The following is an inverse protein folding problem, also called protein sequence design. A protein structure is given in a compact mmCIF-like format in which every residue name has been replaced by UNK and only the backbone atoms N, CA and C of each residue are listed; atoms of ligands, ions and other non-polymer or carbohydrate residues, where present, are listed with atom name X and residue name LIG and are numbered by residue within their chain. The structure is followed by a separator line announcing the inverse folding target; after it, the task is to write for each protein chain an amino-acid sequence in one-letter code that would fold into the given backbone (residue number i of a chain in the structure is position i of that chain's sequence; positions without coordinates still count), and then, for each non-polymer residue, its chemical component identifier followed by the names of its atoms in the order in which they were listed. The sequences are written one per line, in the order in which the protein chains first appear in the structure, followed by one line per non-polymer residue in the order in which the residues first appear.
data_IF_642712682375
#
_entry.id   IF_642712682375
#
_cell.length_a   1.000
_cell.length_b   1.000
_cell.length_c   1.000
_cell.angle_alpha   90.00
_cell.angle_beta   90.00
_cell.angle_gamma   90.00
#
_symmetry.space_group_name_H-M   'P 1'
#
loop_
_entity.id
_entity.type
_entity.pdbx_description
1 polymer ?
#
# COMPACT_ATOMS: atom_id res chain seq x y z
N UNK A 1 -25.49 -16.27 -27.30
CA UNK A 1 -25.36 -17.69 -27.93
C UNK A 1 -26.31 -18.53 -28.02
N UNK A 2 -26.08 -19.26 -29.08
CA UNK A 2 -27.73 -20.79 -29.46
C UNK A 2 -28.04 -21.02 -27.83
N UNK A 3 -28.88 -21.55 -27.75
CA UNK A 3 -29.13 -22.20 -26.40
C UNK A 3 -28.47 -23.96 -26.94
N UNK A 4 -28.38 -24.42 -25.84
CA UNK A 4 -27.56 -25.94 -25.95
C UNK A 4 -28.67 -26.98 -26.46
N UNK A 5 -29.30 -27.04 -27.28
CA UNK A 5 -31.20 -27.84 -27.12
C UNK A 5 -30.87 -28.65 -28.77
N UNK A 6 -31.61 -29.63 -28.81
CA UNK A 6 -31.36 -30.71 -29.72
C UNK A 6 -30.81 -32.48 -29.14
N UNK A 7 -30.50 -32.75 -30.14
CA UNK A 7 -29.43 -34.37 -29.90
C UNK A 7 -28.14 -34.02 -29.58
N UNK A 8 -27.20 -34.85 -28.89
CA UNK A 8 -26.02 -34.66 -28.74
C UNK A 8 -25.08 -34.28 -29.89
N UNK A 9 -25.72 -34.93 -31.17
CA UNK A 9 -24.39 -34.29 -32.34
C UNK A 9 -25.25 -32.48 -32.63
N UNK A 10 -26.08 -32.13 -32.47
CA UNK A 10 -26.51 -30.91 -32.52
C UNK A 10 -25.95 -30.33 -31.56
N UNK A 11 -25.97 -30.48 -30.02
CA UNK A 11 -25.74 -29.74 -29.15
C UNK A 11 -24.01 -29.94 -29.31
N UNK A 12 -23.22 -30.61 -29.97
CA UNK A 12 -21.63 -30.75 -29.88
C UNK A 12 -21.29 -29.85 -31.15
N UNK A 13 -22.49 -29.49 -32.27
CA UNK A 13 -22.38 -28.57 -32.65
C UNK A 13 -21.95 -27.11 -32.56
N UNK A 14 -23.18 -27.07 -31.86
CA UNK A 14 -23.52 -25.97 -31.27
C UNK A 14 -21.96 -25.58 -30.27
N UNK A 15 -21.72 -26.23 -29.41
CA UNK A 15 -20.65 -25.96 -28.18
C UNK A 15 -19.69 -25.47 -29.20
N UNK A 16 -19.36 -26.12 -30.80
CA UNK A 16 -17.72 -26.10 -31.44
C UNK A 16 -17.82 -24.51 -31.47
N UNK A 17 -19.15 -24.17 -32.41
CA UNK A 17 -19.64 -22.48 -32.78
C UNK A 17 -19.33 -22.27 -31.41
N UNK A 18 -19.90 -21.99 -30.62
CA UNK A 18 -19.62 -20.89 -29.40
C UNK A 18 -18.28 -20.42 -29.05
N UNK A 19 -17.69 -22.12 -28.96
CA UNK A 19 -16.10 -22.27 -28.57
C UNK A 19 -15.18 -21.26 -29.23
N UNK A 20 -15.94 -21.43 -30.56
CA UNK A 20 -14.54 -20.59 -31.82
C UNK A 20 -14.97 -19.25 -31.74
N UNK A 21 -16.46 -18.90 -31.32
CA UNK A 21 -16.58 -17.47 -31.37
C UNK A 21 -15.80 -16.89 -29.97
N UNK A 22 -16.05 -16.99 -29.37
CA UNK A 22 -15.55 -17.30 -27.87
C UNK A 22 -13.50 -16.87 -27.69
N UNK A 23 -13.05 -17.95 -28.39
CA UNK A 23 -11.97 -17.80 -29.30
C UNK A 23 -11.18 -16.53 -29.82
N UNK A 24 -12.33 -16.30 -30.62
CA UNK A 24 -12.23 -14.88 -31.85
C UNK A 24 -12.75 -13.72 -30.39
N UNK A 25 -13.10 -13.61 -29.76
CA UNK A 25 -13.48 -12.56 -28.67
C UNK A 25 -12.42 -12.37 -27.82
N UNK A 26 -11.45 -13.31 -27.57
CA UNK A 26 -10.53 -13.37 -26.53
C UNK A 26 -9.27 -12.54 -27.46
N UNK A 27 -9.09 -13.12 -28.45
CA UNK A 27 -8.05 -12.54 -29.49
C UNK A 27 -8.66 -11.11 -30.25
N UNK A 28 -9.62 -10.94 -29.67
CA UNK A 28 -10.07 -8.85 -30.24
C UNK A 28 -9.64 -8.03 -28.90
N UNK A 29 -9.71 -8.85 -28.03
CA UNK A 29 -9.57 -8.33 -26.49
C UNK A 29 -8.07 -8.02 -25.89
N UNK A 30 -7.53 -9.21 -26.43
CA UNK A 30 -5.77 -9.42 -26.12
C UNK A 30 -5.37 -7.53 -27.04
N UNK A 31 -4.53 -7.15 -26.35
CA UNK A 31 -3.86 -6.57 -27.22
C UNK A 31 -4.37 -5.33 -27.07
N UNK A 32 -5.38 -4.63 -27.01
CA UNK A 32 -5.93 -2.99 -27.02
C UNK A 32 -6.11 -2.21 -26.10
N UNK A 33 -5.31 -1.50 -26.04
CA UNK A 33 -5.66 -0.68 -24.64
C UNK A 33 -6.87 0.72 -25.19
N UNK A 34 -7.36 0.88 -25.98
CA UNK A 34 -8.64 1.56 -25.54
C UNK A 34 -10.24 1.22 -25.55
N UNK A 35 -10.15 -0.17 -24.72
CA UNK A 35 -10.66 -0.61 -24.80
C UNK A 35 -12.16 -0.53 -25.46
N UNK A 36 -12.39 -0.01 -26.55
CA UNK A 36 -13.55 0.28 -27.29
C UNK A 36 -14.01 -1.42 -27.95
N UNK A 37 -13.17 -2.33 -28.18
CA UNK A 37 -13.82 -3.48 -28.39
C UNK A 37 -14.47 -4.15 -27.24
N UNK A 38 -14.09 -3.99 -26.27
CA UNK A 38 -14.67 -4.72 -25.29
C UNK A 38 -16.20 -4.08 -24.85
N UNK A 39 -15.89 -2.62 -24.73
CA UNK A 39 -17.28 -2.14 -24.40
C UNK A 39 -18.70 -2.60 -25.67
N UNK A 40 -17.97 -2.79 -27.13
CA UNK A 40 -19.15 -2.92 -27.84
C UNK A 40 -19.57 -4.72 -27.62
N UNK A 41 -18.57 -5.08 -27.30
CA UNK A 41 -19.20 -6.76 -26.95
C UNK A 41 -19.83 -6.89 -25.71
N UNK A 42 -19.82 -5.75 -24.90
CA UNK A 42 -21.40 -5.55 -23.58
C UNK A 42 -22.21 -4.84 -24.31
N UNK A 43 -22.15 -4.16 -24.48
CA UNK A 43 -23.52 -3.54 -25.92
C UNK A 43 -24.28 -4.24 -26.61
N UNK A 44 -23.39 -5.04 -27.01
CA UNK A 44 -23.99 -6.05 -28.09
C UNK A 44 -24.68 -7.72 -27.47
N UNK A 45 -24.10 -7.76 -26.20
CA UNK A 45 -24.94 -8.74 -25.04
C UNK A 45 -24.25 -9.72 -24.97
N UNK A 46 -22.68 -9.94 -25.31
CA UNK A 46 -21.83 -10.98 -25.54
C UNK A 46 -21.98 -11.86 -24.25
N UNK A 47 -21.44 -10.53 -22.88
CA UNK A 47 -21.28 -10.73 -21.71
C UNK A 47 -22.58 -12.08 -21.04
N UNK A 48 -23.70 -10.81 -20.94
CA UNK A 48 -25.03 -11.56 -20.64
C UNK A 48 -25.46 -12.98 -21.39
N UNK A 49 -24.62 -13.52 -22.31
CA UNK A 49 -24.81 -14.52 -23.14
C UNK A 49 -23.77 -15.64 -21.99
N UNK A 50 -22.47 -14.92 -22.13
CA UNK A 50 -22.08 -15.61 -20.79
C UNK A 50 -22.65 -16.09 -19.47
N UNK A 51 -22.56 -15.16 -18.90
CA UNK A 51 -23.15 -15.52 -17.78
C UNK A 51 -24.51 -16.05 -17.58
N UNK A 52 -25.48 -16.22 -18.99
CA UNK A 52 -26.54 -17.29 -19.23
C UNK A 52 -25.84 -18.34 -19.22
N UNK A 53 -24.84 -18.62 -19.75
CA UNK A 53 -24.74 -20.13 -20.01
C UNK A 53 -23.77 -20.56 -18.58
N UNK A 54 -23.28 -19.72 -17.85
CA UNK A 54 -22.82 -20.14 -16.53
C UNK A 54 -23.96 -20.56 -15.29
N UNK A 55 -24.75 -19.45 -15.47
CA UNK A 55 -26.21 -19.78 -14.53
C UNK A 55 -26.88 -20.74 -15.34
N UNK A 56 -27.18 -21.27 -16.31
CA UNK A 56 -28.22 -22.19 -16.29
C UNK A 56 -27.89 -23.70 -17.62
N UNK A 57 -26.50 -23.34 -17.84
CA UNK A 57 -26.50 -24.70 -18.14
C UNK A 57 -26.01 -25.95 -17.39
N UNK A 58 -25.90 -27.13 -17.22
CA UNK A 58 -24.86 -27.95 -16.83
C UNK A 58 -24.19 -28.02 -16.69
N UNK A 59 -23.38 -28.04 -15.81
CA UNK A 59 -21.98 -27.64 -15.16
C UNK A 59 -20.70 -27.90 -15.48
N UNK A 60 -21.35 -29.35 -15.67
CA UNK A 60 -20.04 -30.40 -16.53
C UNK A 60 -19.93 -29.84 -18.00
N UNK A 61 -21.01 -29.12 -18.75
CA UNK A 61 -21.22 -28.85 -19.89
C UNK A 61 -20.32 -27.85 -20.11
N UNK A 62 -19.84 -26.77 -19.30
CA UNK A 62 -19.36 -25.76 -19.67
C UNK A 62 -17.47 -25.98 -19.47
N UNK A 63 -17.13 -25.70 -21.03
CA UNK A 63 -15.66 -25.73 -20.80
C UNK A 63 -14.72 -24.38 -20.93
N UNK A 64 -13.85 -24.37 -20.83
CA UNK A 64 -13.00 -23.29 -20.01
C UNK A 64 -12.76 -22.34 -21.26
N UNK A 65 -13.13 -22.71 -22.18
CA UNK A 65 -13.43 -21.55 -23.01
C UNK A 65 -14.50 -20.14 -23.09
N UNK A 66 -15.30 -21.02 -22.37
CA UNK A 66 -16.21 -19.89 -21.79
C UNK A 66 -15.73 -18.97 -20.79
N UNK A 67 -14.52 -19.53 -20.01
CA UNK A 67 -14.54 -18.62 -18.77
C UNK A 67 -13.51 -17.90 -18.79
N UNK A 68 -12.56 -18.58 -19.71
CA UNK A 68 -11.13 -17.53 -20.06
C UNK A 68 -12.03 -16.42 -20.98
N UNK A 69 -13.27 -16.60 -21.87
CA UNK A 69 -13.39 -15.62 -22.30
C UNK A 69 -13.79 -14.28 -21.96
N UNK A 70 -14.36 -14.72 -20.26
CA UNK A 70 -15.03 -13.64 -19.46
C UNK A 70 -13.56 -13.23 -18.88
N UNK A 71 -12.53 -14.01 -17.99
CA UNK A 71 -11.47 -13.25 -17.78
C UNK A 71 -10.45 -12.37 -18.75
N UNK A 72 -10.39 -13.14 -19.85
CA UNK A 72 -9.30 -12.02 -20.71
C UNK A 72 -10.54 -10.47 -21.03
N UNK A 73 -11.75 -10.50 -20.89
CA UNK A 73 -12.28 -9.23 -20.76
C UNK A 73 -12.57 -8.90 -19.62
N UNK A 74 -12.38 -9.28 -18.31
CA UNK A 74 -11.65 -8.80 -17.04
C UNK A 74 -10.48 -8.09 -17.07
N UNK A 75 -9.48 -8.46 -17.42
CA UNK A 75 -8.25 -8.39 -17.45
C UNK A 75 -7.88 -7.25 -18.15
N UNK A 76 -8.49 -7.20 -19.00
CA UNK A 76 -7.98 -5.86 -20.40
C UNK A 76 -9.00 -4.64 -20.08
N UNK A 77 -9.79 -4.63 -19.05
CA UNK A 77 -10.85 -3.64 -18.89
C UNK A 77 -10.27 -2.46 -17.94
N UNK A 78 -10.28 -1.14 -18.58
CA UNK A 78 -10.40 -0.35 -17.11
C UNK A 78 -11.53 0.18 -16.63
N UNK A 79 -11.27 0.92 -15.32
CA UNK A 79 -12.16 0.92 -14.64
C UNK A 79 -13.44 1.13 -14.92
N UNK A 80 -13.78 2.18 -16.28
CA UNK A 80 -14.98 2.40 -16.57
C UNK A 80 -15.89 1.03 -17.35
N UNK A 81 -15.08 0.60 -17.93
CA UNK A 81 -15.33 -1.26 -18.43
C UNK A 81 -16.57 -1.99 -17.49
N UNK A 82 -15.26 -2.20 -16.53
CA UNK A 82 -14.98 -3.51 -15.06
C UNK A 82 -16.42 -2.60 -14.15
N UNK A 83 -16.56 -1.75 -14.21
CA UNK A 83 -18.10 -0.73 -14.01
C UNK A 83 -19.27 -1.33 -14.55
N UNK A 84 -19.30 -1.31 -15.78
CA UNK A 84 -20.62 -1.65 -16.74
C UNK A 84 -20.57 -3.25 -16.95
N UNK A 85 -19.44 -4.10 -16.29
CA UNK A 85 -19.85 -5.41 -16.63
C UNK A 85 -20.44 -5.63 -14.88
N UNK A 86 -20.25 -5.11 -14.17
CA UNK A 86 -20.80 -4.94 -12.95
C UNK A 86 -22.42 -4.89 -12.65
N UNK A 87 -22.93 -3.48 -13.56
CA UNK A 87 -24.26 -3.76 -14.41
C UNK A 87 -25.07 -4.57 -14.48
N UNK A 88 -24.35 -5.98 -15.17
CA UNK A 88 -24.66 -7.23 -15.75
C UNK A 88 -24.85 -8.48 -14.59
N UNK A 89 -24.80 -7.66 -13.77
CA UNK A 89 -24.89 -8.99 -12.42
C UNK A 89 -24.11 -10.25 -12.37
N UNK A 90 -22.77 -9.74 -12.55
CA UNK A 90 -21.88 -11.49 -12.68
C UNK A 90 -22.19 -12.12 -11.95
N UNK A 91 -22.15 -11.80 -10.89
CA UNK A 91 -21.87 -12.79 -9.62
C UNK A 91 -22.21 -14.28 -9.40
N UNK A 92 -23.52 -14.20 -9.91
CA UNK A 92 -24.24 -15.36 -9.51
C UNK A 92 -24.07 -16.61 -10.85
N UNK A 93 -23.48 -15.94 -11.80
CA UNK A 93 -22.81 -16.76 -12.59
C UNK A 93 -21.26 -17.59 -12.21
N UNK A 94 -20.65 -16.74 -11.63
CA UNK A 94 -19.36 -16.95 -11.93
C UNK A 94 -18.86 -17.62 -10.84
N UNK A 95 -19.61 -17.00 -9.23
CA UNK A 95 -20.32 -18.15 -8.02
C UNK A 95 -20.66 -19.47 -8.43
N UNK A 96 -21.00 -19.44 -9.42
CA UNK A 96 -21.43 -20.92 -9.44
C UNK A 96 -20.58 -21.79 -10.22
N UNK A 97 -19.23 -20.92 -11.23
CA UNK A 97 -18.84 -21.91 -11.85
C UNK A 97 -17.09 -22.25 -10.55
N UNK A 98 -17.60 -21.12 -9.74
CA UNK A 98 -16.31 -21.82 -8.53
C UNK A 98 -16.12 -23.24 -7.81
N UNK A 99 -17.20 -24.23 -8.24
CA UNK A 99 -17.65 -24.97 -7.93
C UNK A 99 -17.62 -26.36 -9.00
N UNK A 100 -16.98 -25.83 -10.37
CA UNK A 100 -16.82 -26.95 -11.19
C UNK A 100 -15.68 -27.76 -10.92
N UNK A 101 -15.40 -28.92 -11.57
CA UNK A 101 -14.38 -29.88 -11.41
C UNK A 101 -13.15 -29.81 -11.69
N UNK A 102 -13.34 -29.13 -13.29
CA UNK A 102 -12.03 -28.92 -13.18
C UNK A 102 -11.55 -26.98 -12.58
N UNK A 103 -10.27 -27.40 -12.25
CA UNK A 103 -9.85 -26.25 -11.34
C UNK A 103 -9.50 -25.07 -12.36
N UNK A 104 -8.85 -25.52 -13.83
CA UNK A 104 -8.96 -24.37 -14.73
C UNK A 104 -10.27 -23.16 -14.31
N UNK A 105 -11.01 -23.92 -14.72
CA UNK A 105 -12.59 -22.73 -14.79
C UNK A 105 -12.96 -22.47 -13.81
N UNK A 106 -12.93 -23.42 -12.51
CA UNK A 106 -12.69 -22.55 -11.11
C UNK A 106 -11.90 -21.31 -10.91
N UNK A 107 -10.36 -21.13 -11.57
CA UNK A 107 -9.35 -20.40 -11.01
C UNK A 107 -10.25 -19.31 -12.32
N UNK A 108 -10.09 -19.51 -13.58
CA UNK A 108 -10.93 -18.25 -14.33
C UNK A 108 -11.84 -17.53 -13.92
N UNK A 109 -12.94 -18.30 -13.08
CA UNK A 109 -14.27 -17.38 -12.42
C UNK A 109 -13.58 -16.68 -11.33
N UNK A 110 -12.41 -17.97 -10.35
CA UNK A 110 -12.29 -16.68 -9.10
C UNK A 110 -11.22 -15.62 -9.31
N UNK A 111 -10.60 -15.43 -10.71
CA UNK A 111 -9.58 -13.99 -10.77
C UNK A 111 -10.58 -13.00 -11.27
N UNK A 112 -11.95 -13.72 -12.61
CA UNK A 112 -12.39 -12.35 -12.73
C UNK A 112 -13.20 -11.66 -11.78
N UNK A 113 -13.97 -12.66 -10.50
CA UNK A 113 -14.63 -11.99 -9.76
C UNK A 113 -13.71 -11.18 -8.70
N UNK A 114 -11.88 -11.39 -8.43
CA UNK A 114 -10.89 -10.88 -7.76
C UNK A 114 -11.01 -9.18 -8.71
N UNK A 115 -10.70 -8.93 -10.14
CA UNK A 115 -10.66 -7.91 -10.83
C UNK A 115 -11.92 -7.42 -10.75
N UNK A 116 -12.99 -7.90 -10.18
CA UNK A 116 -14.12 -6.59 -10.03
C UNK A 116 -14.46 -6.09 -8.61
N UNK A 117 -13.39 -6.79 -7.88
CA UNK A 117 -13.72 -6.64 -6.67
C UNK A 117 -12.21 -5.12 -6.74
N UNK A 118 -11.42 -5.73 -7.33
CA UNK A 118 -10.28 -4.52 -6.75
C UNK A 118 -10.59 -3.03 -7.35
N UNK A 119 -11.42 -3.46 -8.58
CA UNK A 119 -11.99 -2.22 -9.12
C UNK A 119 -13.08 -1.53 -8.14
N UNK A 120 -13.98 -1.99 -7.52
CA UNK A 120 -14.76 -1.87 -6.70
C UNK A 120 -14.46 -1.38 -5.25
N UNK A 121 -12.98 -1.71 -4.80
CA UNK A 121 -12.56 -1.52 -3.50
C UNK A 121 -12.20 0.57 -3.88
N UNK A 122 -11.80 0.73 -4.88
CA UNK A 122 -11.09 1.99 -5.34
C UNK A 122 -12.51 2.78 -5.71
N UNK A 123 -13.58 2.72 -5.78
CA UNK A 123 -14.96 3.50 -5.42
C UNK A 123 -15.42 3.79 -4.34
N UNK A 124 -14.59 3.41 -3.66
CA UNK A 124 -15.55 4.24 -1.93
C UNK A 124 -14.43 4.22 -0.96
N UNK A 125 -14.75 4.96 0.00
CA UNK A 125 -13.18 5.05 0.85
C UNK A 125 -13.25 4.03 1.67
N UNK A 126 -11.84 3.44 2.27
CA UNK A 126 -11.32 2.26 2.70
C UNK A 126 -11.80 2.28 4.26
N UNK A 127 -12.21 3.33 5.22
CA UNK A 127 -13.02 2.83 6.26
C UNK A 127 -14.69 2.66 6.21
N UNK A 128 -14.94 2.16 4.62
CA UNK A 128 -16.16 2.23 4.58
C UNK A 128 -16.16 0.48 3.85
N UNK A 129 -17.29 -0.30 4.33
CA UNK A 129 -17.65 -1.40 3.59
C UNK A 129 -17.38 -1.87 1.97
N UNK A 130 -16.89 -2.84 1.89
CA UNK A 130 -16.71 -3.33 0.13
C UNK A 130 -18.29 -2.84 -0.37
N UNK A 131 -18.27 -2.11 -1.58
CA UNK A 131 -19.51 -1.98 -2.17
C UNK A 131 -20.33 -2.91 -2.90
N UNK A 132 -19.26 -4.34 -2.85
CA UNK A 132 -19.76 -5.69 -3.85
C UNK A 132 -20.08 -6.57 -2.58
N UNK A 133 -20.15 -6.13 -1.27
CA UNK A 133 -20.33 -7.64 -0.05
C UNK A 133 -21.42 -7.84 -0.42
N UNK A 134 -22.82 -7.28 -0.48
CA UNK A 134 -23.96 -7.64 0.00
C UNK A 134 -24.52 -8.59 -1.39
N UNK A 135 -24.13 -7.84 -2.59
CA UNK A 135 -24.66 -8.95 -3.94
C UNK A 135 -23.81 -10.01 -3.88
N UNK A 136 -22.64 -10.12 -3.49
CA UNK A 136 -21.60 -11.85 -3.40
C UNK A 136 -22.73 -12.56 -2.36
N UNK A 137 -23.08 -11.44 -1.26
CA UNK A 137 -23.82 -12.04 0.33
C UNK A 137 -25.11 -12.71 -0.46
N UNK A 138 -25.76 -12.23 -1.42
CA UNK A 138 -27.00 -12.16 -1.58
C UNK A 138 -26.65 -13.76 -2.79
N UNK A 139 -26.10 -14.26 -3.54
CA UNK A 139 -25.76 -15.48 -3.83
C UNK A 139 -24.76 -16.76 -3.39
N UNK A 140 -24.67 -16.70 -2.03
CA UNK A 140 -23.80 -17.46 -1.13
C UNK A 140 -22.45 -17.04 -1.80
N UNK A 141 -21.98 -16.42 -2.44
CA UNK A 141 -20.98 -16.25 -3.24
C UNK A 141 -19.60 -16.13 -1.72
N UNK A 142 -20.09 -15.37 -0.67
CA UNK A 142 -18.49 -15.65 0.65
C UNK A 142 -18.61 -17.29 0.70
N UNK A 143 -19.44 -18.01 1.04
CA UNK A 143 -19.54 -19.05 1.65
C UNK A 143 -19.10 -20.01 0.09
N UNK A 144 -19.02 -19.96 -0.92
CA UNK A 144 -18.42 -20.56 -2.08
C UNK A 144 -16.75 -20.29 -2.23
N UNK A 145 -16.65 -18.95 -2.10
CA UNK A 145 -15.35 -18.69 -2.41
C UNK A 145 -14.24 -19.16 -1.19
N UNK A 146 -15.20 -19.13 0.23
CA UNK A 146 -14.35 -20.09 1.19
C UNK A 146 -14.43 -21.24 1.04
N UNK A 147 -15.22 -21.99 0.63
CA UNK A 147 -15.46 -23.62 0.03
C UNK A 147 -13.92 -23.61 -1.00
N UNK A 148 -14.00 -23.10 -1.89
CA UNK A 148 -12.90 -22.87 -2.96
C UNK A 148 -11.22 -22.99 -2.04
N UNK A 149 -11.24 -21.66 -1.16
CA UNK A 149 -10.26 -22.28 -0.70
C UNK A 149 -9.52 -23.42 0.48
N UNK A 150 -10.82 -23.52 0.94
CA UNK A 150 -10.72 -24.93 1.58
C UNK A 150 -10.42 -25.92 0.73
N UNK A 151 -10.81 -25.94 -0.24
CA UNK A 151 -11.02 -27.25 -1.18
C UNK A 151 -9.34 -27.81 -1.78
N UNK A 152 -8.54 -26.50 -1.32
CA UNK A 152 -7.45 -26.57 -1.75
C UNK A 152 -6.83 -27.00 -3.11
N UNK A 153 -7.10 -26.78 -4.20
CA UNK A 153 -7.43 -27.37 -5.74
C UNK A 153 -5.75 -27.24 -6.17
N UNK A 154 -5.72 -25.70 -6.90
CA UNK A 154 -4.31 -25.64 -6.88
C UNK A 154 -4.19 -24.25 -6.35
N UNK A 155 -2.70 -24.21 -5.95
CA UNK A 155 -1.94 -22.52 -5.41
C UNK A 155 -3.02 -21.36 -5.51
N UNK A 156 -2.70 -21.04 -6.88
CA UNK A 156 -3.61 -20.62 -7.41
C UNK A 156 -4.72 -19.79 -7.13
N UNK A 157 -5.82 -20.92 -6.87
CA UNK A 157 -6.92 -20.41 -6.44
C UNK A 157 -7.07 -20.50 -5.15
N UNK A 158 -6.27 -20.67 -4.20
CA UNK A 158 -6.08 -20.30 -2.86
C UNK A 158 -6.24 -19.10 -2.66
N UNK A 159 -5.01 -19.08 -3.41
CA UNK A 159 -4.43 -17.55 -3.37
C UNK A 159 -5.37 -16.39 -3.60
N UNK A 160 -5.92 -16.98 -4.49
CA UNK A 160 -7.24 -15.62 -5.36
C UNK A 160 -8.13 -15.99 -4.30
N UNK A 161 -8.70 -16.60 -3.83
CA UNK A 161 -9.84 -16.82 -2.49
C UNK A 161 -9.62 -16.16 -1.73
N UNK A 162 -8.26 -15.93 -0.98
CA UNK A 162 -7.84 -15.65 0.09
C UNK A 162 -7.72 -14.41 -0.12
N UNK A 163 -7.65 -13.56 -1.46
CA UNK A 163 -7.77 -12.48 -1.75
C UNK A 163 -9.20 -11.66 -1.63
N UNK A 164 -9.96 -12.35 -2.18
CA UNK A 164 -11.42 -12.21 -2.50
C UNK A 164 -12.08 -12.19 -1.36
N UNK A 165 -11.56 -13.01 -0.32
CA UNK A 165 -11.89 -12.70 1.04
C UNK A 165 -11.54 -11.63 1.59
N UNK A 166 -10.38 -10.62 1.96
CA UNK A 166 -9.76 -9.89 2.31
C UNK A 166 -10.05 -8.55 1.81
N UNK A 167 -10.51 -8.57 0.53
CA UNK A 167 -11.02 -7.24 0.11
C UNK A 167 -12.61 -7.84 0.20
N UNK A 168 -13.48 -8.51 0.29
CA UNK A 168 -14.58 -8.42 0.73
C UNK A 168 -15.21 -8.01 1.73
N UNK A 169 -14.33 -8.46 3.08
CA UNK A 169 -14.44 -7.87 4.36
C UNK A 169 -13.80 -6.60 4.41
N UNK A 170 -13.55 -5.72 4.00
CA UNK A 170 -12.87 -4.37 4.33
C UNK A 170 -13.70 -4.17 5.04
N UNK A 171 -13.50 -3.00 6.29
CA UNK A 171 -13.89 -2.49 7.38
C UNK A 171 -14.81 -3.03 7.72
N UNK A 172 -15.10 -4.58 7.72
CA UNK A 172 -16.37 -5.65 8.07
C UNK A 172 -15.50 -6.59 9.31
N UNK A 173 -16.36 -7.12 10.12
CA UNK A 173 -15.62 -8.17 10.84
C UNK A 173 -16.03 -9.68 10.15
N UNK A 174 -14.92 -10.31 10.38
CA UNK A 174 -15.32 -11.95 9.27
C UNK A 174 -15.69 -12.45 10.82
N UNK A 175 -16.96 -12.89 11.09
CA UNK A 175 -17.88 -13.24 11.95
C UNK A 175 -17.26 -14.83 12.13
N UNK A 176 -16.88 -15.40 11.60
CA UNK A 176 -16.47 -16.82 11.98
C UNK A 176 -15.31 -17.11 12.00
N UNK A 177 -14.52 -17.01 13.32
CA UNK A 177 -13.41 -17.34 14.09
C UNK A 177 -12.60 -18.23 12.70
N UNK A 178 -12.84 -19.65 12.77
CA UNK A 178 -12.15 -20.20 11.33
C UNK A 178 -11.91 -19.90 10.62
N UNK A 179 -12.83 -19.25 9.86
CA UNK A 179 -12.53 -18.25 8.31
C UNK A 179 -11.58 -17.14 8.87
N UNK A 180 -11.64 -16.54 9.58
CA UNK A 180 -10.56 -15.33 10.12
C UNK A 180 -9.26 -15.95 10.40
N UNK A 181 -9.23 -16.64 11.15
CA UNK A 181 -7.90 -16.73 11.49
C UNK A 181 -7.32 -17.67 10.28
N UNK A 182 -7.88 -18.61 9.34
CA UNK A 182 -7.20 -19.12 8.13
C UNK A 182 -7.24 -18.60 7.10
N UNK A 183 -7.89 -17.56 6.57
CA UNK A 183 -7.79 -16.42 5.73
C UNK A 183 -6.60 -15.58 5.95
N UNK A 184 -6.27 -14.68 7.24
CA UNK A 184 -5.65 -14.35 7.50
C UNK A 184 -4.43 -14.88 7.91
N UNK A 185 -4.29 -16.28 8.38
CA UNK A 185 -2.86 -17.20 8.28
C UNK A 185 -2.27 -16.74 7.28
N UNK A 186 -3.13 -17.26 6.05
CA UNK A 186 -2.67 -17.40 4.49
C UNK A 186 -2.04 -16.37 3.79
N UNK A 187 -3.03 -14.70 4.26
CA UNK A 187 -2.58 -13.82 3.41
C UNK A 187 -1.38 -13.58 4.12
N UNK A 188 -1.28 -13.80 5.55
CA UNK A 188 0.17 -13.43 5.90
C UNK A 188 1.11 -14.44 5.28
N UNK A 189 0.87 -15.32 4.61
CA UNK A 189 2.15 -16.25 4.26
C UNK A 189 2.83 -15.94 3.05
N UNK A 190 1.46 -15.21 2.06
CA UNK A 190 1.69 -14.54 1.12
C UNK A 190 2.83 -13.15 0.95
N UNK A 191 2.83 -12.62 1.82
CA UNK A 191 3.70 -11.86 1.91
C UNK A 191 5.30 -12.27 1.90
N UNK A 192 5.74 -13.60 2.22
CA UNK A 192 6.90 -13.49 2.19
C UNK A 192 7.39 -14.54 0.79
N UNK A 193 6.20 -15.73 0.04
CA UNK A 193 6.89 -16.45 -0.57
C UNK A 193 5.75 -16.03 -2.10
N UNK A 194 5.09 -14.62 -2.37
CA UNK A 194 4.69 -14.49 -3.78
C UNK A 194 5.93 -13.93 -4.56
N UNK A 195 4.99 -13.49 -5.92
CA UNK A 195 5.80 -12.70 -6.65
C UNK A 195 4.91 -11.15 -6.68
N UNK A 196 6.05 -9.98 -6.89
CA UNK A 196 5.45 -8.55 -6.60
C UNK A 196 4.40 -7.90 -6.57
N UNK A 197 3.42 -8.20 -7.43
CA UNK A 197 2.10 -8.26 -7.47
C UNK A 197 1.09 -8.57 -6.73
N UNK A 198 1.37 -9.90 -6.05
CA UNK A 198 0.75 -10.90 -5.56
C UNK A 198 0.70 -10.27 -4.05
N UNK A 199 2.37 -9.42 -3.61
CA UNK A 199 2.25 -8.89 -2.55
C UNK A 199 1.49 -8.07 -2.39
N UNK A 200 1.23 -6.69 -3.81
CA UNK A 200 1.24 -5.99 -3.50
C UNK A 200 -0.85 -6.15 -2.98
N UNK A 201 -1.13 -6.51 -3.83
CA UNK A 201 -3.08 -7.29 -3.51
C UNK A 201 -3.15 -7.91 -1.88
N UNK A 202 -1.60 -8.62 -1.24
CA UNK A 202 -1.80 -8.91 0.10
C UNK A 202 -1.85 -8.23 0.44
N UNK A 203 -0.74 -7.04 0.43
CA UNK A 203 -0.83 -5.83 1.47
C UNK A 203 -2.12 -5.22 1.66
N UNK A 204 -2.81 -4.98 0.72
CA UNK A 204 -4.20 -4.46 0.35
C UNK A 204 -5.36 -4.93 1.43
N UNK A 205 -5.27 -6.52 0.95
CA UNK A 205 -6.44 -7.28 1.43
C UNK A 205 -6.44 -7.04 2.84
N UNK A 206 -4.79 -7.38 3.70
CA UNK A 206 -4.25 -7.03 5.09
C UNK A 206 -5.06 -5.97 5.40
N UNK A 207 -4.31 -4.77 4.91
CA UNK A 207 -4.72 -3.66 5.27
C UNK A 207 -6.67 -3.41 5.35
N UNK A 208 -7.28 -3.86 4.18
CA UNK A 208 -8.95 -3.82 4.37
C UNK A 208 -9.13 -4.48 5.08
N UNK A 209 -8.67 -5.92 5.82
CA UNK A 209 -9.22 -6.69 6.75
C UNK A 209 -8.84 -5.66 8.56
N UNK A 210 -7.72 -4.83 8.33
CA UNK A 210 -7.66 -4.62 9.67
C UNK A 210 -7.89 -3.21 9.57
N UNK A 211 -9.11 -2.18 8.65
CA UNK A 211 -10.37 -1.93 9.23
C UNK A 211 -11.22 -1.92 9.85
N UNK A 212 -11.38 -3.18 10.24
CA UNK A 212 -12.19 -3.68 11.24
C UNK A 212 -11.53 -4.07 12.50
N UNK A 213 -11.82 -3.55 13.79
CA UNK A 213 -11.32 -4.02 15.33
C UNK A 213 -10.86 -5.45 15.27
N UNK A 214 -11.46 -6.29 15.54
CA UNK A 214 -11.77 -7.83 15.76
C UNK A 214 -10.27 -8.85 14.55
N UNK A 215 -10.56 -8.30 12.97
CA UNK A 215 -10.11 -8.67 12.42
C UNK A 215 -8.53 -7.97 12.64
N UNK A 216 -8.27 -6.91 12.77
CA UNK A 216 -6.69 -6.46 13.25
C UNK A 216 -6.36 -6.73 14.51
N UNK A 217 -7.10 -6.89 15.18
CA UNK A 217 -6.19 -7.66 16.30
C UNK A 217 -5.91 -9.16 15.96
N UNK A 218 -6.39 -10.25 15.22
CA UNK A 218 -6.28 -11.10 14.62
C UNK A 218 -4.86 -11.13 14.11
N UNK A 219 -4.40 -10.00 13.19
CA UNK A 219 -3.43 -9.83 12.38
C UNK A 219 -2.21 -9.18 13.02
N UNK A 220 -2.52 -8.39 13.69
CA UNK A 220 -1.31 -7.99 14.39
C UNK A 220 -1.66 -7.54 16.04
N UNK A 221 -1.54 -8.45 17.10
CA UNK A 221 -1.91 -8.38 18.41
C UNK A 221 -0.30 -8.08 19.21
N UNK A 222 -0.52 -7.82 20.45
CA UNK A 222 0.79 -7.50 20.99
C UNK A 222 2.16 -9.34 21.20
N UNK A 223 1.22 -10.16 21.25
CA UNK A 223 2.22 -11.36 20.77
C UNK A 223 2.93 -11.65 19.31
N UNK A 224 2.75 -10.73 18.12
CA UNK A 224 3.10 -10.43 17.18
C UNK A 224 3.62 -9.79 16.89
N UNK A 225 3.42 -8.60 17.65
CA UNK A 225 4.69 -7.33 17.49
C UNK A 225 5.29 -7.48 18.32
N UNK A 226 5.35 -8.34 19.52
CA UNK A 226 6.86 -8.62 20.04
C UNK A 226 7.70 -9.82 19.12
N UNK A 227 6.74 -10.80 18.58
CA UNK A 227 7.26 -11.16 17.28
C UNK A 227 8.34 -10.46 16.44
N UNK A 228 7.86 -9.27 16.14
CA UNK A 228 8.47 -9.07 15.19
C UNK A 228 9.47 -7.94 15.23
N UNK A 229 9.66 -7.74 16.73
CA UNK A 229 10.80 -6.71 17.61
C UNK A 229 11.31 -7.83 17.70
N UNK A 230 11.69 -8.83 17.78
CA UNK A 230 12.41 -10.12 18.44
C UNK A 230 13.15 -10.51 16.74
N UNK A 231 11.88 -10.62 16.11
CA UNK A 231 12.83 -10.85 14.44
C UNK A 231 13.87 -9.72 14.52
N UNK A 232 13.22 -8.72 14.49
CA UNK A 232 14.56 -7.50 13.63
C UNK A 232 15.34 -7.71 14.51
N UNK A 233 15.91 -7.90 15.66
CA UNK A 233 16.94 -8.08 16.57
C UNK A 233 18.07 -9.39 16.10
N UNK A 234 17.16 -10.04 15.22
CA UNK A 234 18.40 -11.24 14.79
C UNK A 234 19.27 -10.81 13.84
N UNK A 235 20.79 -11.07 14.47
CA UNK A 235 22.11 -10.49 14.14
C UNK A 235 21.79 -11.43 12.61
N UNK A 236 22.36 -10.60 11.43
CA UNK A 236 22.68 -11.39 10.06
C UNK A 236 23.82 -11.97 10.06
N UNK A 237 24.08 -12.85 10.52
CA UNK A 237 25.28 -13.93 11.28
C UNK A 237 25.08 -15.28 10.48
N UNK A 238 25.48 -15.92 10.02
CA UNK A 238 26.08 -17.17 9.11
C UNK A 238 26.71 -17.32 7.96
N UNK A 239 26.73 -18.31 6.84
CA UNK A 239 26.52 -18.30 5.34
C UNK A 239 25.63 -16.93 4.82
N UNK A 240 25.54 -16.91 3.23
CA UNK A 240 24.96 -16.09 2.76
C UNK A 240 23.65 -16.06 2.77
N UNK A 241 23.20 -17.73 2.38
CA UNK A 241 21.69 -18.31 2.22
C UNK A 241 21.21 -18.10 3.90
N UNK A 242 21.86 -18.40 4.80
CA UNK A 242 21.13 -17.89 6.67
C UNK A 242 21.26 -16.84 6.55
N UNK A 243 21.72 -15.48 5.83
CA UNK A 243 21.83 -14.47 6.13
C UNK A 243 20.34 -13.82 4.96
N UNK A 244 20.60 -14.06 3.45
CA UNK A 244 19.26 -14.15 3.00
C UNK A 244 17.90 -14.42 3.47
N UNK A 245 17.95 -15.62 4.21
CA UNK A 245 17.03 -15.97 5.32
C UNK A 245 16.27 -15.28 6.61
N UNK A 246 17.51 -14.98 6.85
CA UNK A 246 17.21 -13.81 8.13
C UNK A 246 16.32 -12.32 7.24
N UNK A 247 17.07 -11.85 6.37
CA UNK A 247 17.23 -10.50 5.75
C UNK A 247 15.54 -10.61 5.10
N UNK A 248 14.75 -11.80 4.62
CA UNK A 248 13.26 -12.02 4.32
C UNK A 248 12.58 -12.00 4.80
N UNK A 249 12.93 -13.07 6.31
CA UNK A 249 12.05 -12.78 7.19
C UNK A 249 12.04 -11.75 7.92
N UNK A 250 12.87 -10.85 8.05
CA UNK A 250 12.78 -9.57 8.81
C UNK A 250 11.87 -8.14 7.75
N UNK A 251 12.18 -8.50 6.20
CA UNK A 251 11.09 -7.93 5.45
C UNK A 251 9.93 -8.22 5.34
N UNK A 252 9.60 -9.66 5.65
CA UNK A 252 8.28 -9.79 5.84
C UNK A 252 7.78 -9.46 6.91
N UNK A 253 7.84 -9.33 7.88
CA UNK A 253 7.56 -9.02 9.25
C UNK A 253 7.00 -7.45 9.26
N UNK A 254 7.59 -6.87 8.25
CA UNK A 254 8.24 -5.18 8.12
C UNK A 254 7.04 -4.74 7.14
N UNK A 255 6.91 -5.83 5.92
CA UNK A 255 5.49 -5.84 5.16
C UNK A 255 4.51 -5.27 6.00
N UNK A 256 4.45 -7.05 6.48
CA UNK A 256 2.81 -6.76 7.68
C UNK A 256 2.95 -5.92 8.34
N UNK A 257 3.31 -5.38 9.67
CA UNK A 257 3.36 -3.88 9.86
C UNK A 257 3.08 -2.98 8.91
N UNK A 258 3.95 -2.53 8.04
CA UNK A 258 3.38 -1.60 6.80
C UNK A 258 2.39 -1.59 6.55
N UNK A 259 1.91 -3.01 6.22
CA UNK A 259 0.20 -3.14 5.47
C UNK A 259 -0.63 -2.49 6.30
N UNK A 260 -0.43 -2.86 7.65
CA UNK A 260 -1.75 -2.55 8.29
C UNK A 260 -1.64 -1.25 9.26
N UNK A 261 -0.37 -0.88 8.85
CA UNK A 261 -0.41 0.54 9.46
C UNK A 261 -0.43 1.56 8.51
N UNK A 262 -0.60 1.45 7.11
CA UNK A 262 -0.65 2.15 5.92
C UNK A 262 -2.29 2.76 5.94
N UNK A 263 -2.16 4.41 5.60
CA UNK A 263 -3.02 5.28 5.48
C UNK A 263 -3.82 5.85 6.67
N UNK A 264 -3.49 4.96 7.71
CA UNK A 264 -4.66 4.98 9.36
C UNK A 264 -4.13 6.04 10.24
N UNK A 265 -5.03 6.52 10.37
CA UNK A 265 -4.85 7.55 11.84
C UNK A 265 -4.61 6.36 13.19
N UNK A 266 -4.02 5.87 13.52
CA UNK A 266 -3.90 4.35 14.68
C UNK A 266 -3.24 4.76 14.93
N UNK A 267 -3.46 5.93 16.08
CA UNK A 267 -2.04 6.10 17.30
C UNK A 267 -2.10 4.94 18.36
N UNK A 268 -2.86 4.43 18.49
CA UNK A 268 -2.63 3.56 19.44
C UNK A 268 -1.81 1.97 19.20
N UNK A 269 -1.83 1.42 17.96
CA UNK A 269 -1.20 0.35 17.68
C UNK A 269 -0.01 1.04 16.73
N UNK A 270 0.46 2.08 16.84
CA UNK A 270 1.85 2.50 16.96
C UNK A 270 2.45 3.04 18.16
N UNK A 271 1.68 3.11 18.80
CA UNK A 271 2.38 3.18 20.20
C UNK A 271 2.41 1.87 20.91
N UNK A 272 1.39 1.06 20.86
CA UNK A 272 1.87 -0.21 21.12
C UNK A 272 2.55 -1.20 20.33
N UNK A 273 3.28 -0.88 18.94
CA UNK A 273 4.63 -1.05 17.91
C UNK A 273 5.84 -0.07 18.83
N UNK A 274 5.33 0.31 19.28
CA UNK A 274 7.14 1.14 19.73
C UNK A 274 7.25 0.46 20.67
N UNK A 275 6.36 0.23 22.02
CA UNK A 275 6.35 0.07 23.49
C UNK A 275 6.62 -1.32 22.86
N UNK A 276 6.31 -2.36 21.96
CA UNK A 276 6.94 -3.58 21.46
C UNK A 276 8.22 -3.71 21.34
N UNK A 277 9.02 -2.33 21.36
CA UNK A 277 10.44 -2.66 20.96
C UNK A 277 10.82 -1.89 19.08
N UNK A 278 9.89 -2.47 18.69
CA UNK A 278 10.29 -2.07 16.88
C UNK A 278 10.97 -1.38 16.45
N UNK A 279 10.72 0.01 16.88
CA UNK A 279 11.44 1.30 16.72
C UNK A 279 12.97 1.64 17.48
N UNK A 280 12.88 0.59 18.42
CA UNK A 280 14.47 0.19 19.42
C UNK A 280 15.47 -0.36 18.21
N UNK A 281 14.84 -1.88 17.60
CA UNK A 281 15.24 -2.41 16.87
C UNK A 281 15.69 -2.29 15.28
N UNK A 282 14.81 -1.29 15.17
CA UNK A 282 15.21 -0.10 13.91
C UNK A 282 16.33 0.32 14.05
N UNK A 283 16.18 1.47 14.60
CA UNK A 283 17.59 2.22 15.07
C UNK A 283 18.67 1.73 15.12
N UNK A 284 18.71 0.42 16.26
CA UNK A 284 19.93 -0.39 16.32
C UNK A 284 20.39 -0.82 14.69
N UNK A 285 19.46 -1.36 14.13
CA UNK A 285 19.67 -1.79 12.47
C UNK A 285 20.53 -0.61 11.99
N UNK A 286 19.28 0.70 11.73
CA UNK A 286 20.25 2.17 10.84
C UNK A 286 21.77 2.49 11.32
N UNK A 287 21.57 2.20 12.92
CA UNK A 287 23.09 2.60 13.08
C UNK A 287 24.36 1.24 13.00
N UNK A 288 24.02 0.17 12.92
CA UNK A 288 24.68 -0.99 12.71
C UNK A 288 25.81 -1.87 11.77
N UNK A 289 24.02 -1.93 10.87
CA UNK A 289 24.62 -2.82 9.61
C UNK A 289 24.77 -1.75 8.78
N UNK A 290 25.81 -3.15 7.58
CA UNK A 290 26.22 -2.46 6.82
C UNK A 290 24.90 -1.38 5.95
N UNK A 291 25.27 -0.59 5.32
CA UNK A 291 24.18 0.33 4.93
C UNK A 291 23.88 -0.21 3.57
N UNK A 292 24.73 -1.09 2.60
CA UNK A 292 23.91 -1.64 1.47
C UNK A 292 23.05 -3.33 1.93
N UNK A 293 22.87 -3.19 3.12
CA UNK A 293 21.96 -4.03 3.94
C UNK A 293 20.38 -4.08 4.39
N UNK A 294 20.36 -2.59 4.39
CA UNK A 294 19.24 -1.64 5.13
C UNK A 294 18.46 -1.74 3.63
N UNK A 295 17.73 -2.22 3.39
CA UNK A 295 16.83 -2.62 2.14
C UNK A 295 15.82 -1.60 2.70
N UNK A 296 14.53 -1.34 1.52
CA UNK A 296 13.94 -0.20 1.70
C UNK A 296 12.36 -0.51 2.88
N UNK A 297 12.11 -1.84 2.97
CA UNK A 297 11.05 -2.28 4.06
C UNK A 297 11.34 -1.77 5.38
N UNK A 298 12.93 -1.42 5.88
CA UNK A 298 13.37 -1.13 6.98
C UNK A 298 12.86 0.80 7.30
N UNK A 299 12.91 0.80 6.63
CA UNK A 299 12.76 2.72 6.43
C UNK A 299 11.34 2.66 6.19
N UNK A 300 10.81 2.09 5.55
CA UNK A 300 9.30 2.18 4.84
C UNK A 300 8.59 2.02 6.30
N UNK A 301 8.78 1.02 7.28
CA UNK A 301 8.13 0.95 7.93
C UNK A 301 8.29 1.78 9.43
N UNK A 302 9.17 2.46 9.46
CA UNK A 302 9.68 3.42 10.44
C UNK A 302 8.70 4.70 9.88
N UNK A 303 9.00 5.02 8.31
CA UNK A 303 7.93 6.00 8.38
C UNK A 303 6.49 5.62 8.31
N UNK A 304 5.81 4.68 8.33
CA UNK A 304 4.44 4.34 8.94
C UNK A 304 4.68 4.07 9.92
N UNK A 305 5.51 4.35 10.90
CA UNK A 305 5.30 4.47 12.43
C UNK A 305 5.27 5.54 13.03
N UNK A 306 5.65 6.98 11.96
CA UNK A 306 6.08 8.27 12.50
C UNK A 306 4.88 9.12 11.53
N UNK A 307 4.07 8.65 10.70
CA UNK A 307 2.94 9.12 9.77
C UNK A 307 1.95 8.88 9.46
N UNK A 308 0.67 9.30 9.74
CA UNK A 308 0.40 11.07 10.30
C UNK A 308 0.97 11.33 11.46
N UNK A 309 2.30 12.05 11.74
CA UNK A 309 2.82 11.97 12.76
C UNK A 309 1.63 12.75 13.67
N UNK A 310 1.87 12.88 15.11
CA UNK A 310 1.25 13.09 16.28
C UNK A 310 2.30 13.03 17.84
N UNK A 311 1.66 14.30 18.72
CA UNK A 311 2.48 14.51 19.78
C UNK A 311 3.12 13.13 20.51
N UNK A 312 1.93 12.30 20.99
CA UNK A 312 2.73 10.78 21.96
C UNK A 312 3.58 10.28 20.82
N UNK A 313 3.41 9.81 19.27
CA UNK A 313 4.43 9.65 18.51
C UNK A 313 5.66 9.93 18.27
N UNK A 314 5.67 11.30 18.54
CA UNK A 314 7.03 11.92 18.17
C UNK A 314 7.89 11.66 19.69
N UNK A 315 7.08 12.09 20.65
CA UNK A 315 7.38 11.86 22.15
C UNK A 315 8.24 10.27 22.78
N UNK A 316 7.40 9.42 22.38
CA UNK A 316 7.64 8.19 22.46
C UNK A 316 9.03 7.87 21.45
N UNK A 317 9.36 8.19 20.13
CA UNK A 317 10.31 7.98 19.01
C UNK A 317 11.90 8.82 19.74
N UNK A 318 11.55 9.76 20.36
CA UNK A 318 12.60 10.71 20.62
C UNK A 318 12.96 10.11 22.14
N UNK A 319 12.15 9.94 23.05
CA UNK A 319 13.00 8.95 24.11
C UNK A 319 14.03 7.73 23.22
N UNK A 320 14.17 7.61 22.32
CA UNK A 320 14.52 6.18 21.55
C UNK A 320 15.83 7.25 20.78
N UNK A 321 15.94 8.36 21.51
CA UNK A 321 17.20 9.16 20.72
C UNK A 321 17.13 8.97 18.94
N UNK A 322 16.69 9.24 17.80
CA UNK A 322 16.77 8.67 16.48
C UNK A 322 17.45 9.61 15.80
N UNK A 323 17.75 10.79 16.10
CA UNK A 323 18.51 11.29 14.92
C UNK A 323 19.98 10.72 14.68
N UNK A 324 21.05 10.10 15.54
CA UNK A 324 21.73 9.99 15.11
C UNK A 324 22.02 8.78 14.19
N UNK A 325 21.02 7.42 14.02
CA UNK A 325 20.81 6.55 13.16
C UNK A 325 19.96 6.80 11.88
N UNK A 326 19.13 8.06 11.94
CA UNK A 326 18.57 8.50 10.61
C UNK A 326 19.68 9.08 9.82
N UNK A 327 20.56 9.75 10.47
CA UNK A 327 21.20 10.96 9.74
C UNK A 327 22.44 10.00 9.27
N UNK A 328 22.64 9.02 9.57
CA UNK A 328 23.48 8.01 9.10
C UNK A 328 22.86 7.25 7.69
N UNK A 329 21.31 7.43 7.43
CA UNK A 329 20.71 6.85 5.97
C UNK A 329 20.80 7.62 5.31
N UNK A 330 20.90 9.01 5.40
CA UNK A 330 21.25 9.76 4.44
C UNK A 330 22.50 9.78 3.76
N UNK A 331 23.37 8.93 3.71
CA UNK A 331 24.65 8.67 3.10
C UNK A 331 24.52 7.18 2.69
N UNK A 332 23.09 6.80 2.54
CA UNK A 332 22.61 5.55 1.82
C UNK A 332 22.47 5.59 0.02
N UNK A 333 23.13 4.56 -0.71
CA UNK A 333 22.95 4.68 -2.13
C UNK A 333 22.17 4.81 -2.67
N UNK A 334 21.16 4.33 -2.12
CA UNK A 334 19.19 4.14 -2.69
C UNK A 334 18.48 5.52 -2.41
N UNK A 335 18.31 6.55 -3.48
CA UNK A 335 17.68 7.55 -2.79
C UNK A 335 16.09 7.40 -1.89
N UNK A 336 15.46 6.35 -2.57
CA UNK A 336 14.27 6.22 -1.71
C UNK A 336 14.34 5.92 -0.63
N UNK A 337 15.74 5.48 0.34
CA UNK A 337 16.02 5.20 1.87
C UNK A 337 16.48 6.73 2.44
N UNK A 338 17.19 7.28 1.63
CA UNK A 338 17.85 9.38 1.93
C UNK A 338 16.13 9.86 1.65
N UNK A 339 15.47 9.91 1.10
CA UNK A 339 14.14 10.48 1.14
C UNK A 339 13.36 10.36 2.04
N UNK A 340 13.35 8.71 2.13
CA UNK A 340 12.34 8.30 3.53
C UNK A 340 13.33 8.35 5.06
N UNK A 341 14.71 8.71 5.00
CA UNK A 341 15.00 8.82 6.59
C UNK A 341 15.09 10.72 6.80
N UNK A 342 14.74 11.07 5.78
CA UNK A 342 14.71 12.66 5.96
C UNK A 342 13.45 13.37 6.17
N UNK A 343 12.42 12.74 5.50
CA UNK A 343 11.38 12.61 5.54
C UNK A 343 10.46 12.58 7.63
N UNK A 344 11.12 11.24 7.49
CA UNK A 344 11.06 10.45 9.11
C UNK A 344 11.58 12.35 9.83
N UNK A 345 13.09 12.27 9.27
CA UNK A 345 13.58 13.07 10.56
C UNK A 345 12.53 14.73 10.28
N UNK A 346 12.08 14.78 9.30
CA UNK A 346 11.07 16.38 9.15
C UNK A 346 9.68 16.15 9.95
N UNK A 347 9.24 14.69 9.79
CA UNK A 347 7.90 14.32 10.75
C UNK A 347 8.73 14.97 12.39
N UNK A 348 9.23 14.45 12.77
CA UNK A 348 9.79 14.89 14.38
C UNK A 348 10.13 15.65 14.56
N UNK A 349 10.95 17.05 13.96
CA UNK A 349 11.25 17.78 13.51
C UNK A 349 10.33 19.08 13.67
N UNK A 350 8.94 18.56 12.88
CA UNK A 350 8.35 19.97 12.82
C UNK A 350 6.85 19.47 13.70
N UNK A 351 6.55 18.35 13.91
CA UNK A 351 5.39 18.39 15.43
C UNK A 351 5.89 18.68 16.75
N UNK A 352 7.54 18.34 16.71
CA UNK A 352 8.07 19.11 17.98
C UNK A 352 8.31 20.29 18.18
N UNK A 353 8.61 20.98 17.21
CA UNK A 353 8.06 22.41 16.92
C UNK A 353 7.01 23.27 17.38
N UNK A 354 5.71 22.30 17.36
CA UNK A 354 4.14 23.25 17.62
C UNK A 354 4.26 23.36 18.78
N UNK A 355 5.18 22.43 19.42
CA UNK A 355 5.30 22.69 21.51
C UNK A 355 5.20 23.78 21.98
N UNK A 356 6.39 24.65 21.36
CA UNK A 356 7.31 25.73 21.63
C UNK A 356 6.83 26.54 21.29
N UNK A 357 7.20 28.34 22.10
CA UNK A 357 7.29 29.42 21.23
C UNK A 357 8.08 29.50 19.92
N UNK A 358 7.59 30.19 19.21
CA UNK A 358 7.76 30.18 18.11
C UNK A 358 8.98 31.38 17.95
N UNK A 359 9.08 32.18 18.64
CA UNK A 359 10.15 33.14 18.99
C UNK A 359 11.18 32.42 19.58
N UNK A 360 11.13 30.98 20.50
CA UNK A 360 12.21 30.33 21.06
C UNK A 360 13.03 29.85 19.85
N UNK A 361 14.35 29.46 20.24
CA UNK A 361 15.18 28.34 19.42
C UNK A 361 14.25 26.97 19.30
N UNK A 362 14.70 25.97 18.14
CA UNK A 362 14.03 25.30 18.09
C UNK A 362 15.12 23.75 19.00
N UNK A 363 13.92 23.20 19.65
CA UNK A 363 14.58 22.08 20.99
C UNK A 363 15.84 21.31 20.66
N UNK A 364 14.95 20.87 19.62
CA UNK A 364 16.78 20.36 18.76
C UNK A 364 17.65 20.36 17.61
N UNK A 365 17.99 21.54 17.61
CA UNK A 365 18.53 23.03 17.37
C UNK A 365 20.00 22.07 17.56
N UNK A 366 20.21 22.33 18.61
CA UNK A 366 21.31 22.12 19.67
C UNK A 366 21.92 20.40 19.25
N UNK A 367 21.07 19.40 19.21
CA UNK A 367 21.36 17.88 18.93
C UNK A 367 21.83 17.78 17.70
N UNK A 368 20.22 18.24 16.98
CA UNK A 368 20.89 18.22 15.73
C UNK A 368 22.43 18.31 15.11
N UNK A 369 22.73 20.06 15.58
CA UNK A 369 23.57 20.23 14.94
C UNK A 369 25.31 19.30 15.72
N UNK A 370 25.20 18.99 16.96
CA UNK A 370 25.96 18.25 17.52
C UNK A 370 26.33 17.05 16.67
N UNK A 371 25.72 16.50 16.18
CA UNK A 371 25.31 15.36 15.38
C UNK A 371 25.46 15.22 13.95
N UNK A 372 26.24 16.64 13.28
CA UNK A 372 26.12 17.44 12.01
C UNK A 372 24.91 16.95 11.27
N UNK A 373 24.26 16.64 11.79
CA UNK A 373 22.40 16.63 11.07
C UNK A 373 22.67 17.80 10.19
N UNK A 374 22.60 19.55 10.38
CA UNK A 374 22.31 20.33 9.85
C UNK A 374 23.38 20.47 8.26
N UNK A 375 24.49 19.99 8.64
CA UNK A 375 25.30 20.02 7.17
C UNK A 375 24.77 18.76 6.52
N UNK A 376 24.52 17.61 7.01
CA UNK A 376 24.28 16.48 6.20
C UNK A 376 22.88 16.52 5.20
N UNK A 377 21.88 17.35 6.04
CA UNK A 377 20.58 18.03 5.48
C UNK A 377 20.86 18.69 4.75
N UNK A 378 21.98 19.71 4.61
CA UNK A 378 21.99 20.47 3.78
C UNK A 378 22.31 19.89 2.64
N UNK A 379 23.68 18.89 2.63
CA UNK A 379 24.16 18.53 2.16
C UNK A 379 23.15 17.66 0.49
N UNK A 380 22.35 16.73 1.68
CA UNK A 380 21.33 15.73 0.60
C UNK A 380 20.33 17.16 0.21
N UNK A 381 19.85 18.10 0.56
CA UNK A 381 19.27 19.16 0.01
C UNK A 381 20.06 19.66 -1.83
N UNK A 382 21.47 19.85 -1.56
CA UNK A 382 22.38 20.17 -2.60
C UNK A 382 22.61 19.13 -3.91
N UNK A 383 22.55 17.70 -3.49
CA UNK A 383 22.70 16.74 -4.25
C UNK A 383 21.62 15.56 -4.61
N UNK A 384 20.58 15.66 -4.06
CA UNK A 384 19.50 14.97 -4.58
C UNK A 384 18.28 15.52 -5.62
N UNK A 385 18.29 14.45 -6.71
CA UNK A 385 18.02 14.59 -8.35
C UNK A 385 16.28 14.58 -7.31
N UNK A 386 15.83 14.27 -6.15
CA UNK A 386 13.92 14.01 -5.85
C UNK A 386 13.85 14.56 -5.19
N UNK A 387 12.63 16.02 -6.22
CA UNK A 387 12.30 17.05 -5.44
C UNK A 387 11.78 17.42 -4.27
N UNK A 388 10.84 15.99 -4.13
CA UNK A 388 10.23 15.86 -2.92
C UNK A 388 11.23 15.98 -1.48
N UNK A 389 12.66 15.55 -1.77
CA UNK A 389 13.26 15.17 -0.83
C UNK A 389 13.81 16.46 -0.63
N UNK A 390 13.86 17.27 -1.90
CA UNK A 390 14.83 18.16 -1.59
C UNK A 390 13.92 19.40 -0.78
N UNK A 391 12.46 19.20 -1.56
CA UNK A 391 11.69 20.41 -0.48
C UNK A 391 11.67 19.64 0.91
N UNK A 392 11.26 18.42 1.16
CA UNK A 392 11.68 17.95 2.62
C UNK A 392 12.50 19.03 3.49
N UNK A 393 13.82 18.55 2.69
CA UNK A 393 15.06 18.97 3.10
C UNK A 393 14.85 20.61 3.38
N UNK A 394 14.55 21.11 2.61
CA UNK A 394 14.64 22.72 2.82
C UNK A 394 13.19 23.16 3.88
N UNK A 395 12.33 22.40 3.83
CA UNK A 395 11.23 22.71 5.40
C UNK A 395 12.48 21.95 6.74
N UNK A 396 12.67 20.86 6.41
CA UNK A 396 13.51 20.73 8.00
C UNK A 396 14.71 21.65 8.17
N UNK A 397 15.03 22.12 7.29
CA UNK A 397 15.90 23.18 7.65
C UNK A 397 15.63 24.30 8.31
N UNK A 398 14.07 24.98 7.43
CA UNK A 398 13.72 26.16 7.83
C UNK A 398 13.31 26.32 9.47
N UNK A 399 12.59 24.52 9.37
CA UNK A 399 12.17 24.47 10.82
C UNK A 399 12.66 24.27 11.97
N UNK A 400 14.28 23.49 11.13
CA UNK A 400 15.04 23.13 13.25
C UNK A 400 15.75 24.57 13.07
N UNK A 401 15.94 25.41 12.43
CA UNK A 401 16.83 27.26 12.22
C UNK A 401 15.72 28.62 12.52
N UNK A 402 14.53 27.69 13.62
CA UNK A 402 13.38 28.68 14.14
C UNK A 402 14.48 29.34 15.07
N UNK A 403 14.18 30.83 14.79
CA UNK A 403 14.79 31.91 15.56
C UNK A 403 16.38 31.64 16.08
N UNK A 404 16.86 30.94 15.17
CA UNK A 404 18.09 31.06 15.02
C UNK A 404 18.86 31.48 13.79
N UNK A 405 20.26 31.77 14.06
CA UNK A 405 20.94 32.54 12.81
C UNK A 405 21.24 31.29 11.72
N UNK A 406 20.73 31.03 10.36
CA UNK A 406 22.03 30.47 9.73
C UNK A 406 23.47 31.45 9.14
N UNK A 407 24.09 30.61 9.62
CA UNK A 407 25.66 31.36 9.67
C UNK A 407 26.05 31.11 7.76
N UNK A 408 25.70 29.56 7.73
CA UNK A 408 26.39 29.70 6.47
C UNK A 408 25.92 30.59 5.51
N UNK A 409 26.55 31.12 4.48
CA UNK A 409 26.27 32.08 3.59
C UNK A 409 25.62 31.27 2.06
N UNK A 410 25.81 30.42 2.07
CA UNK A 410 25.48 29.59 1.14
C UNK A 410 23.62 28.82 1.53
N UNK A 411 23.54 28.37 2.37
CA UNK A 411 22.68 27.39 3.22
C UNK A 411 21.65 28.91 3.25
N UNK A 412 22.24 30.10 3.63
CA UNK A 412 20.85 30.81 3.71
C UNK A 412 20.29 30.39 2.76
N UNK A 413 21.06 31.65 1.52
CA UNK A 413 20.32 31.77 0.04
C UNK A 413 19.78 31.20 -0.45
N UNK A 414 20.32 29.66 -0.65
CA UNK A 414 19.96 28.40 -1.39
C UNK A 414 18.61 27.66 -0.88
N UNK A 415 18.67 27.56 0.59
CA UNK A 415 17.49 27.20 1.30
C UNK A 415 16.43 28.35 1.49
N UNK A 416 16.72 29.65 1.42
CA UNK A 416 15.56 30.41 1.01
C UNK A 416 15.10 30.55 0.09
N UNK A 417 15.48 30.61 -0.98
CA UNK A 417 15.37 30.96 -2.33
C UNK A 417 14.65 30.01 -2.94
N UNK A 418 15.18 28.50 -2.24
CA UNK A 418 13.74 27.36 -2.73
C UNK A 418 12.45 27.13 -2.43
N UNK A 419 13.06 27.80 -0.68
CA UNK A 419 11.44 27.65 -0.07
C UNK A 419 10.86 29.17 -0.28
N UNK A 420 11.23 30.01 -0.56
CA UNK A 420 10.03 31.07 -1.43
C UNK A 420 9.58 30.51 -2.93
N UNK A 421 10.23 29.82 -3.66
CA UNK A 421 10.12 29.24 -5.19
C UNK A 421 8.97 27.87 -5.16
N UNK A 422 8.73 27.42 -3.58
CA UNK A 422 7.71 26.81 -3.67
C UNK A 422 6.84 26.95 -2.72
N UNK A 423 6.51 28.24 -2.12
CA UNK A 423 5.65 28.64 -1.26
C UNK A 423 4.21 28.55 -1.70
N UNK A 424 3.66 28.24 -2.75
CA UNK A 424 2.45 27.89 -3.45
C UNK A 424 2.76 26.53 -3.96
N UNK A 425 3.17 25.61 -2.92
CA UNK A 425 3.21 24.36 -4.20
C UNK A 425 2.31 23.41 -4.30
N UNK A 426 1.40 22.52 -5.20
CA UNK A 426 0.55 22.18 -5.74
C UNK A 426 -0.25 21.18 -4.59
N UNK A 427 0.49 20.59 -3.88
CA UNK A 427 0.52 19.33 -2.81
C UNK A 427 0.43 20.45 -1.64
N UNK A 428 -1.02 20.36 -0.59
CA UNK A 428 -1.49 21.37 0.26
C UNK A 428 -0.47 21.01 1.77
N UNK A 429 0.02 20.04 1.87
CA UNK A 429 0.40 19.95 3.26
C UNK A 429 1.97 20.15 3.18
N UNK A 430 3.22 20.26 1.76
CA UNK A 430 4.27 20.73 1.72
C UNK A 430 3.85 22.26 1.79
N UNK A 431 2.80 23.08 0.85
CA UNK A 431 2.21 24.50 1.12
C UNK A 431 2.29 24.91 2.32
N UNK A 432 1.91 23.86 3.13
CA UNK A 432 1.45 24.41 4.82
C UNK A 432 3.39 24.18 5.68
N UNK A 433 3.44 23.48 5.16
CA UNK A 433 5.12 23.15 5.91
C UNK A 433 5.86 24.37 5.31
N UNK A 434 6.22 24.11 4.14
CA UNK A 434 6.91 25.79 3.74
C UNK A 434 6.38 27.23 4.27
N UNK A 435 5.04 27.59 4.56
CA UNK A 435 4.90 28.71 5.19
C UNK A 435 5.31 28.65 6.28
N UNK A 436 5.21 27.42 7.31
CA UNK A 436 5.42 27.11 8.51
C UNK A 436 6.99 27.44 8.78
N UNK A 437 7.99 26.68 7.82
CA UNK A 437 9.47 26.67 7.95
C UNK A 437 9.73 28.46 7.77
N UNK A 438 9.24 28.83 6.88
CA UNK A 438 9.58 30.30 6.45
C UNK A 438 9.52 30.88 7.82
N UNK A 439 8.04 31.09 8.35
CA UNK A 439 7.57 31.42 9.96
C UNK A 439 8.47 31.54 10.74
N UNK A 440 9.06 29.96 11.01
CA UNK A 440 10.01 29.64 11.75
C UNK A 440 11.61 30.78 11.60
N UNK A 441 12.47 30.92 10.39
CA UNK A 441 13.16 31.30 9.77
C UNK A 441 13.23 33.23 10.44
N UNK A 442 11.85 33.59 10.22
CA UNK A 442 11.82 35.21 10.25
C UNK A 442 11.67 35.67 11.52
N UNK A 443 12.07 34.70 12.88
CA UNK A 443 11.71 35.07 14.04
C UNK A 443 13.73 35.37 14.11
N UNK A 444 14.15 35.06 13.46
CA UNK A 444 16.10 35.82 13.29
C UNK A 444 15.95 36.96 12.36
N UNK A 445 16.63 38.12 12.65
CA UNK A 445 16.48 39.38 12.11
C UNK A 445 17.69 38.79 10.79
N UNK A 446 18.71 38.00 10.99
CA UNK A 446 19.56 38.16 9.57
C UNK A 446 18.46 37.22 8.77
N UNK A 447 18.26 35.95 9.01
CA UNK A 447 17.07 35.56 8.26
C UNK A 447 15.95 36.07 7.79
N UNK A 448 15.28 36.65 8.18
CA UNK A 448 14.24 37.96 7.97
C UNK A 448 14.12 38.56 7.12
N UNK A 449 15.83 39.22 7.28
CA UNK A 449 16.07 39.91 6.19
C UNK A 449 16.16 40.08 4.67
N UNK A 450 17.37 37.99 4.49
CA UNK A 450 17.27 37.38 3.67
C UNK A 450 15.61 36.83 2.85
N UNK A 451 14.69 37.10 3.71
CA UNK A 451 13.57 36.18 3.11
C UNK A 451 12.87 37.62 2.69
N UNK A 452 12.82 38.97 3.05
CA UNK A 452 12.47 39.68 2.92
C UNK A 452 13.17 40.45 1.58
N UNK A 453 14.03 40.08 1.29
CA UNK A 453 14.73 40.46 0.18
C UNK A 453 13.83 40.41 -1.34
N UNK A 454 14.46 41.62 -2.28
CA UNK A 454 13.38 41.45 -3.26
C UNK A 454 11.99 41.99 -3.08
N UNK A 455 11.39 42.24 -1.85
CA UNK A 455 10.31 42.87 -1.79
C UNK A 455 8.91 41.61 -1.36
N UNK A 456 9.80 39.88 -0.93
CA UNK A 456 8.66 38.76 -0.32
C UNK A 456 8.21 39.08 0.46
N UNK A 457 6.69 38.89 0.44
CA UNK A 457 6.37 38.79 1.93
C UNK A 457 5.28 37.27 2.01
N UNK A 458 5.85 36.58 3.24
CA UNK A 458 4.88 35.39 3.39
C UNK A 458 3.58 35.31 3.19
N UNK A 459 3.01 34.89 2.37
CA UNK A 459 1.33 34.85 2.39
C UNK A 459 0.23 34.35 3.26
N UNK A 460 -0.21 34.55 4.11
CA UNK A 460 -0.90 34.41 5.13
C UNK A 460 -1.15 32.45 5.49
#
# INVERSE_FOLDING_TARGET
MKPLEGTDEEKKQITEIQESDCKLLSKIVEDKEDNIGIKRMIESGVVESLLFIYTNRDLNSITQTYSSAFLHITINSNDEIQLLLLEKNPYPGLIRLLEHPDDDIASDAIDSIFNILEVGSITTPDANPHPHYDSLQACDGIKKIFALFQKNGSKYCKDQAALCIGYLFRAQQITDPIMRQVIISHLKSLLCDSEELMKDYTKEALNYLAQNEANRSEILNEAELLKIANNLQRELKGTEDEKKGILKFQETDLLLLSSVLDGREDIQLRSDAINAGIIDALLQIFTSRDLDEITRPYINAFIKLTHPSNFIICQLILEKQPFPSLLRLLNHKDENVTNSAVVSIDNIVYYTSLESELTSQHPFFADLASAGGIEKIFSLFKVTTNEYSKKVSAVCLGIVFRAQEIIDHAMIKEVITHLKSIINDPDNDIKKLVKYALKCLVQNQVNKTEIESGGFTIPE
#
